data_IF_639512682314
#
_entry.id   IF_639512682314
#
_cell.length_a   1.000
_cell.length_b   1.000
_cell.length_c   1.000
_cell.angle_alpha   90.00
_cell.angle_beta   90.00
_cell.angle_gamma   90.00
#
_symmetry.space_group_name_H-M   'P 1'
#
loop_
_entity.id
_entity.type
_entity.pdbx_description
1 polymer ?
#
# COMPACT_ATOMS: atom_id res chain seq x y z
N UNK A 1 -8.58 6.87 6.70
CA UNK A 1 -8.63 7.92 6.78
C UNK A 1 -9.40 8.31 7.40
N UNK A 2 -9.56 9.72 8.38
CA UNK A 2 -10.90 9.82 9.48
C UNK A 2 -12.00 10.26 9.10
N UNK A 3 -13.38 9.51 9.65
CA UNK A 3 -14.93 10.32 9.24
C UNK A 3 -15.00 10.96 11.00
N UNK A 4 -15.72 11.85 10.66
CA UNK A 4 -16.36 12.51 12.00
C UNK A 4 -17.54 12.97 11.96
N UNK A 5 -19.08 12.54 12.39
CA UNK A 5 -19.59 13.46 12.57
C UNK A 5 -20.16 14.74 11.98
N UNK A 6 -19.52 15.03 13.15
CA UNK A 6 -18.84 16.54 12.48
C UNK A 6 -18.86 17.19 10.93
N UNK A 7 -18.11 16.58 10.47
CA UNK A 7 -17.97 16.27 9.26
C UNK A 7 -17.67 14.83 8.56
N UNK A 8 -18.74 14.54 7.73
CA UNK A 8 -19.54 13.34 7.19
C UNK A 8 -19.17 12.84 6.45
N UNK A 9 -17.56 13.07 5.98
CA UNK A 9 -16.57 12.64 4.68
C UNK A 9 -15.10 12.38 5.45
N UNK A 10 -14.86 11.14 4.50
CA UNK A 10 -13.26 10.70 5.17
C UNK A 10 -12.41 11.49 4.42
N UNK A 11 -11.84 11.80 5.46
CA UNK A 11 -10.55 12.75 4.83
C UNK A 11 -9.59 11.98 4.84
N UNK A 12 -8.12 11.73 4.04
CA UNK A 12 -6.62 11.41 4.62
C UNK A 12 -6.21 11.86 5.63
N UNK A 13 -5.60 11.05 6.66
CA UNK A 13 -4.96 11.31 7.55
C UNK A 13 -3.14 11.49 7.34
N UNK A 14 -3.47 10.10 6.78
CA UNK A 14 -1.62 9.73 5.96
C UNK A 14 -2.48 9.02 4.97
N UNK A 15 -1.39 9.47 3.68
CA UNK A 15 -1.18 8.42 2.30
C UNK A 15 -0.11 8.26 1.48
N UNK A 16 0.01 7.13 0.97
CA UNK A 16 1.61 6.53 0.63
C UNK A 16 0.88 5.83 -0.55
N UNK A 17 2.40 5.94 -1.77
CA UNK A 17 1.74 5.17 -2.52
C UNK A 17 3.46 4.69 -3.22
N UNK A 18 3.43 3.54 -3.82
CA UNK A 18 4.31 2.66 -4.69
C UNK A 18 4.09 2.24 -5.87
N UNK A 19 5.33 1.90 -6.76
CA UNK A 19 5.60 1.59 -8.08
C UNK A 19 6.50 0.21 -7.91
N UNK A 20 5.24 -0.40 -7.50
CA UNK A 20 6.30 -2.15 -8.20
C UNK A 20 6.38 -2.97 -9.09
N UNK A 21 5.56 -2.28 -10.33
CA UNK A 21 5.90 -3.15 -11.04
C UNK A 21 6.97 -3.15 -12.22
N UNK A 22 8.05 -1.90 -12.20
CA UNK A 22 8.95 -1.69 -12.78
C UNK A 22 10.49 -2.74 -12.55
N UNK A 23 10.11 -3.38 -11.25
CA UNK A 23 11.32 -4.10 -10.46
C UNK A 23 11.21 -6.03 -11.34
N UNK A 24 10.36 -6.50 -11.50
CA UNK A 24 10.74 -7.85 -12.31
C UNK A 24 11.18 -7.80 -13.09
N UNK A 25 12.13 -7.00 -13.47
CA UNK A 25 13.58 -7.39 -14.44
C UNK A 25 14.99 -7.44 -13.82
N UNK A 26 14.94 -7.95 -12.68
CA UNK A 26 16.32 -8.29 -12.21
C UNK A 26 17.18 -9.27 -12.85
N UNK A 27 17.69 -8.36 -14.01
CA UNK A 27 18.79 -9.41 -14.84
C UNK A 27 19.60 -10.25 -14.05
N UNK A 28 19.22 -11.01 -13.56
CA UNK A 28 20.11 -12.62 -13.47
C UNK A 28 20.90 -12.46 -14.69
N UNK A 29 21.94 -12.07 -14.61
CA UNK A 29 23.33 -11.84 -16.22
C UNK A 29 23.34 -14.04 -16.36
N UNK A 30 22.86 -13.80 -17.79
CA UNK A 30 22.93 -15.16 -18.21
C UNK A 30 21.54 -16.24 -18.67
N UNK A 31 20.14 -15.34 -18.59
CA UNK A 31 19.14 -16.29 -18.76
C UNK A 31 18.83 -15.33 -20.17
N UNK A 32 18.63 -16.27 -21.50
CA UNK A 32 17.85 -16.61 -22.59
C UNK A 32 16.98 -15.03 -22.70
N UNK A 33 16.37 -14.58 -23.99
CA UNK A 33 15.69 -13.53 -23.99
C UNK A 33 13.82 -14.05 -24.20
N UNK A 34 13.85 -15.21 -23.98
CA UNK A 34 12.64 -15.82 -24.61
C UNK A 34 11.90 -16.34 -23.22
N UNK A 35 12.16 -16.09 -21.93
CA UNK A 35 11.51 -16.57 -21.00
C UNK A 35 11.02 -15.53 -19.94
N UNK A 36 9.52 -14.76 -19.77
CA UNK A 36 9.32 -13.41 -19.02
C UNK A 36 9.08 -14.07 -17.64
N UNK A 37 10.14 -14.71 -17.00
CA UNK A 37 10.51 -14.99 -15.88
C UNK A 37 10.19 -13.43 -15.01
N UNK A 38 8.79 -13.53 -14.98
CA UNK A 38 8.65 -12.46 -13.60
C UNK A 38 8.47 -12.41 -12.22
N UNK A 39 9.97 -12.30 -11.58
CA UNK A 39 9.81 -12.60 -10.32
C UNK A 39 9.01 -12.04 -8.90
N UNK A 40 8.95 -12.97 -7.97
CA UNK A 40 7.81 -12.48 -7.40
C UNK A 40 8.51 -11.39 -6.53
N UNK A 41 7.59 -10.85 -6.22
CA UNK A 41 8.11 -8.90 -5.18
C UNK A 41 7.49 -8.64 -4.20
N UNK A 42 7.95 -8.29 -3.56
CA UNK A 42 7.36 -7.85 -2.06
C UNK A 42 7.42 -6.38 -1.87
N UNK A 43 6.68 -5.79 -1.17
CA UNK A 43 6.86 -5.02 -0.80
C UNK A 43 6.34 -4.13 0.53
N UNK A 44 6.52 -3.56 1.96
CA UNK A 44 6.22 -3.20 2.79
C UNK A 44 5.84 -1.58 2.95
N UNK A 45 4.68 -0.76 3.63
CA UNK A 45 4.46 0.26 3.49
C UNK A 45 3.79 0.70 5.04
N UNK A 46 4.72 1.52 5.74
CA UNK A 46 4.43 2.09 7.11
C UNK A 46 3.96 3.69 7.03
N UNK A 47 2.86 3.95 7.79
CA UNK A 47 2.38 4.82 8.30
C UNK A 47 2.17 4.93 9.63
N UNK A 48 2.71 6.52 10.26
CA UNK A 48 2.61 6.67 11.61
C UNK A 48 2.77 8.32 12.28
N UNK A 49 1.59 9.08 12.40
CA UNK A 49 2.15 9.86 13.02
C UNK A 49 0.68 10.31 13.85
N UNK A 50 1.16 11.12 15.06
CA UNK A 50 -0.24 11.57 15.99
C UNK A 50 -0.84 12.40 15.64
N UNK A 51 -2.31 12.53 15.66
CA UNK A 51 -3.15 13.56 15.38
C UNK A 51 -3.78 13.59 16.44
N UNK A 52 -4.41 14.72 16.60
CA UNK A 52 -6.32 15.33 17.87
C UNK A 52 -7.06 14.60 17.15
N UNK A 53 -7.79 13.80 17.94
CA UNK A 53 -9.33 13.42 17.33
C UNK A 53 -10.50 13.41 18.34
N UNK A 54 -11.32 13.69 18.14
CA UNK A 54 -12.61 13.83 19.28
C UNK A 54 -13.47 12.63 19.20
N UNK A 55 -14.24 12.42 20.37
CA UNK A 55 -14.47 10.78 20.77
C UNK A 55 -15.73 10.80 19.63
N UNK A 56 -15.51 9.78 19.38
CA UNK A 56 -16.41 9.16 17.86
C UNK A 56 -16.13 9.39 16.64
N UNK A 57 -14.59 9.81 16.62
CA UNK A 57 -14.12 9.56 15.21
C UNK A 57 -13.80 8.21 14.98
N UNK A 58 -13.50 8.01 13.39
CA UNK A 58 -13.95 6.48 13.09
C UNK A 58 -12.74 7.04 12.11
N UNK A 59 -11.62 5.94 12.20
CA UNK A 59 -10.39 5.74 11.32
C UNK A 59 -10.28 4.17 10.70
N UNK A 60 -9.80 4.41 9.59
CA UNK A 60 -9.52 3.55 8.67
C UNK A 60 -8.58 3.56 7.60
N UNK A 61 -8.17 2.37 7.58
CA UNK A 61 -6.77 2.16 7.04
C UNK A 61 -7.27 1.36 5.61
N UNK A 62 -7.14 1.85 4.32
CA UNK A 62 -7.11 0.94 3.05
C UNK A 62 -6.02 1.05 2.07
N UNK A 63 -6.31 0.34 1.47
CA UNK A 63 -5.65 0.16 0.20
C UNK A 63 -6.46 -0.20 -1.47
N UNK A 64 -6.11 0.88 -1.87
CA UNK A 64 -6.51 0.43 -3.18
C UNK A 64 -6.41 -0.56 -4.20
N UNK A 65 -5.18 -1.18 -4.21
CA UNK A 65 -5.14 -2.69 -4.88
C UNK A 65 -5.09 -4.09 -3.91
N UNK A 66 -5.89 -3.73 -2.78
CA UNK A 66 -6.34 -4.70 -1.86
C UNK A 66 -6.16 -6.30 -2.52
N UNK A 67 -5.86 -6.82 -4.05
CA UNK A 67 -6.14 -7.99 -4.56
C UNK A 67 -4.05 -7.93 -4.17
N UNK A 68 -2.98 -7.55 -3.79
CA UNK A 68 -1.18 -7.33 -3.70
C UNK A 68 -1.53 -7.68 -2.22
N UNK A 69 -2.54 -7.44 -0.99
CA UNK A 69 -1.46 -7.53 0.01
C UNK A 69 -1.26 -9.06 0.30
N UNK A 70 -0.45 -9.39 0.76
CA UNK A 70 -0.10 -10.16 1.51
C UNK A 70 -0.32 -10.45 3.12
N UNK A 71 -1.54 -11.98 3.05
CA UNK A 71 -1.55 -11.93 4.86
C UNK A 71 -1.50 -13.32 5.32
N UNK A 72 -0.46 -13.37 4.80
CA UNK A 72 0.08 -15.38 5.10
C UNK A 72 1.90 -15.00 5.13
N UNK A 73 2.05 -13.96 5.47
CA UNK A 73 3.42 -13.54 6.05
C UNK A 73 4.10 -14.52 6.89
#
# INVERSE_FOLDING_TARGET
SRFSQEYPQDVPLLSAARSVCRGGRRRQRGVSRDQSERGVWFESLYQGAVFQLRRGDQLAATATAGRFLDLHG
#
